data_IF_059947565550
#
_entry.id   IF_059947565550
#
_cell.length_a   1.000
_cell.length_b   1.000
_cell.length_c   1.000
_cell.angle_alpha   90.00
_cell.angle_beta   90.00
_cell.angle_gamma   90.00
#
_symmetry.space_group_name_H-M   'P 1'
#
loop_
_entity.id
_entity.type
_entity.pdbx_description
1 polymer ?
#
# COMPACT_ATOMS: atom_id res chain seq x y z
N UNK A 1 -16.34 -14.43 22.39
CA UNK A 1 -16.81 -13.34 21.57
C UNK A 1 -15.45 -12.49 21.60
N UNK A 2 -15.10 -11.96 20.23
CA UNK A 2 -13.73 -10.96 20.11
C UNK A 2 -14.20 -9.60 20.17
N UNK A 3 -13.41 -8.69 20.53
CA UNK A 3 -13.44 -7.46 20.49
C UNK A 3 -14.06 -6.32 18.86
N UNK A 4 -13.57 -7.42 18.49
CA UNK A 4 -13.83 -6.97 16.52
C UNK A 4 -15.58 -7.68 16.62
N UNK A 5 -15.75 -8.52 16.93
CA UNK A 5 -16.72 -9.60 16.39
C UNK A 5 -18.06 -8.70 15.90
N UNK A 6 -18.65 -7.77 16.64
CA UNK A 6 -19.97 -6.98 16.83
C UNK A 6 -19.49 -5.49 15.31
N UNK A 7 -18.35 -5.30 15.42
CA UNK A 7 -17.95 -4.89 14.07
C UNK A 7 -17.82 -5.36 12.25
N UNK A 8 -17.17 -6.70 12.91
CA UNK A 8 -17.44 -7.88 11.30
C UNK A 8 -18.73 -7.47 10.84
N UNK A 9 -19.71 -8.11 11.99
CA UNK A 9 -21.31 -8.43 11.62
C UNK A 9 -21.57 -7.19 10.80
N UNK A 10 -22.01 -5.99 11.78
CA UNK A 10 -22.57 -4.69 11.28
C UNK A 10 -21.45 -4.66 9.29
N UNK A 11 -20.17 -4.76 9.49
CA UNK A 11 -20.00 -4.63 8.47
C UNK A 11 -20.22 -5.43 7.31
N UNK A 12 -20.61 -6.97 7.86
CA UNK A 12 -21.79 -7.81 6.83
C UNK A 12 -22.52 -7.47 6.67
N UNK A 13 -23.48 -6.67 7.67
CA UNK A 13 -24.86 -5.89 7.12
C UNK A 13 -24.64 -5.02 5.64
N UNK A 14 -24.02 -4.21 6.19
CA UNK A 14 -23.45 -2.97 5.33
C UNK A 14 -22.92 -3.73 3.52
N UNK A 15 -22.07 -4.78 3.61
CA UNK A 15 -21.81 -5.55 2.58
C UNK A 15 -23.20 -5.81 1.58
N UNK A 16 -24.53 -6.45 2.45
CA UNK A 16 -25.89 -6.70 2.01
C UNK A 16 -26.36 -5.63 1.56
N UNK A 17 -26.32 -4.46 1.67
CA UNK A 17 -27.24 -3.64 1.24
C UNK A 17 -26.83 -3.58 -0.45
N UNK A 18 -27.79 -2.68 -1.22
CA UNK A 18 -27.10 -2.42 -2.26
C UNK A 18 -25.86 -1.76 -3.18
N UNK A 19 -25.61 -0.42 -2.00
CA UNK A 19 -24.72 0.26 -2.74
C UNK A 19 -23.31 -0.60 -2.26
N UNK A 20 -23.47 -1.66 -0.61
CA UNK A 20 -22.41 -2.48 -0.52
C UNK A 20 -22.04 -3.66 -1.56
N UNK A 21 -22.82 -4.11 -2.31
CA UNK A 21 -23.23 -4.77 -3.49
C UNK A 21 -22.13 -4.50 -4.50
N UNK A 22 -22.77 -3.34 -4.72
CA UNK A 22 -22.24 -2.65 -6.26
C UNK A 22 -20.39 -2.37 -5.59
N UNK A 23 -20.44 -1.55 -4.32
CA UNK A 23 -18.89 -1.62 -4.34
C UNK A 23 -17.97 -2.67 -3.90
N UNK A 24 -18.61 -3.79 -3.57
CA UNK A 24 -17.91 -5.28 -3.31
C UNK A 24 -18.20 -5.97 -4.80
N UNK A 25 -18.71 -5.48 -5.77
CA UNK A 25 -18.28 -5.91 -6.85
C UNK A 25 -17.02 -5.40 -7.16
N UNK A 26 -16.70 -4.24 -7.42
CA UNK A 26 -15.38 -3.27 -7.55
C UNK A 26 -14.03 -3.93 -7.05
N UNK A 27 -14.20 -5.15 -6.01
CA UNK A 27 -12.89 -5.81 -5.31
C UNK A 27 -12.43 -6.31 -6.33
N UNK A 28 -13.41 -7.15 -7.32
CA UNK A 28 -12.03 -8.19 -8.66
C UNK A 28 -11.30 -7.06 -9.09
N UNK A 29 -12.11 -5.98 -9.83
CA UNK A 29 -11.21 -4.91 -10.68
C UNK A 29 -9.91 -4.69 -9.41
N UNK A 30 -10.13 -3.69 -7.87
CA UNK A 30 -9.66 -3.07 -7.46
C UNK A 30 -8.48 -4.02 -6.74
N UNK A 31 -9.28 -4.51 -6.26
CA UNK A 31 -8.28 -5.41 -4.59
C UNK A 31 -7.47 -6.47 -5.17
N UNK A 32 -8.83 -7.46 -6.22
CA UNK A 32 -7.68 -8.38 -6.83
C UNK A 32 -6.71 -8.42 -7.58
N UNK A 33 -6.48 -7.13 -8.15
CA UNK A 33 -5.43 -6.25 -9.62
C UNK A 33 -4.29 -6.16 -8.27
N UNK A 34 -4.35 -5.34 -7.07
CA UNK A 34 -3.13 -4.98 -5.90
C UNK A 34 -2.76 -6.48 -5.55
N UNK A 35 -3.45 -7.47 -5.14
CA UNK A 35 -2.66 -9.35 -5.47
C UNK A 35 -2.07 -9.88 -6.10
N UNK A 36 -2.65 -9.44 -7.54
CA UNK A 36 -2.22 -9.41 -8.68
C UNK A 36 -0.67 -9.52 -8.87
N UNK A 37 -0.55 -7.95 -8.63
CA UNK A 37 0.69 -7.20 -8.55
C UNK A 37 1.42 -7.61 -7.33
N UNK A 38 1.28 -8.09 -6.16
CA UNK A 38 1.77 -8.51 -5.16
C UNK A 38 2.59 -9.55 -5.24
N UNK A 39 2.09 -10.59 -6.27
CA UNK A 39 2.13 -12.00 -7.02
C UNK A 39 3.58 -11.91 -7.78
N UNK A 40 2.97 -11.03 -8.58
CA UNK A 40 3.93 -11.24 -9.80
C UNK A 40 5.51 -10.26 -9.68
N UNK A 41 4.81 -8.91 -9.11
CA UNK A 41 6.15 -8.04 -9.22
C UNK A 41 6.93 -7.73 -7.78
N UNK A 42 6.49 -8.42 -6.58
CA UNK A 42 6.84 -8.63 -5.37
C UNK A 42 7.20 -9.68 -4.79
N UNK A 43 6.95 -10.98 -5.38
CA UNK A 43 7.33 -12.50 -5.41
C UNK A 43 6.90 -12.87 -4.41
N UNK A 44 5.57 -12.82 -4.41
CA UNK A 44 4.06 -13.55 -3.22
C UNK A 44 3.59 -14.72 -3.86
N UNK A 45 4.45 -15.18 -4.83
CA UNK A 45 4.13 -16.68 -5.35
C UNK A 45 4.63 -17.83 -4.31
N UNK A 46 5.70 -16.84 -3.71
CA UNK A 46 6.63 -18.16 -3.02
C UNK A 46 6.77 -17.07 -1.44
N UNK A 47 7.62 -18.40 -0.68
CA UNK A 47 7.29 -17.91 0.86
C UNK A 47 9.04 -18.03 0.92
N UNK A 48 9.83 -16.88 0.92
CA UNK A 48 11.32 -17.23 1.12
C UNK A 48 12.14 -16.94 2.41
N UNK A 49 11.26 -16.38 3.22
CA UNK A 49 11.44 -16.59 4.55
C UNK A 49 10.97 -17.67 5.17
N UNK A 50 11.47 -18.37 6.36
CA UNK A 50 11.42 -19.46 7.36
C UNK A 50 10.45 -18.42 8.58
N UNK A 51 9.54 -18.60 8.92
CA UNK A 51 8.50 -18.86 10.24
C UNK A 51 7.23 -17.70 9.86
N UNK A 52 6.41 -17.62 10.38
CA UNK A 52 5.64 -16.59 10.66
C UNK A 52 5.34 -15.03 11.21
N UNK A 53 6.31 -15.19 11.48
CA UNK A 53 6.37 -13.69 12.19
C UNK A 53 7.43 -12.33 10.99
N UNK A 54 8.57 -13.57 10.27
CA UNK A 54 9.64 -12.83 8.95
C UNK A 54 8.35 -13.00 7.71
N UNK A 55 7.39 -13.70 7.65
CA UNK A 55 6.86 -13.47 6.76
C UNK A 55 5.69 -12.32 6.70
N UNK A 56 4.90 -12.25 7.60
CA UNK A 56 3.96 -11.21 8.11
C UNK A 56 4.94 -9.94 8.16
N UNK A 57 6.09 -9.81 8.41
CA UNK A 57 6.85 -8.57 8.42
C UNK A 57 7.14 -8.38 7.07
N UNK A 58 7.48 -8.81 5.97
CA UNK A 58 7.74 -8.66 4.95
C UNK A 58 6.54 -8.73 4.11
N UNK A 59 5.41 -8.99 4.21
CA UNK A 59 3.91 -8.78 3.43
C UNK A 59 3.60 -7.70 4.45
N UNK A 60 3.56 -7.38 5.09
CA UNK A 60 3.60 -5.81 5.74
C UNK A 60 4.07 -5.08 4.95
N UNK A 61 5.42 -4.81 4.98
CA UNK A 61 6.07 -3.94 4.23
C UNK A 61 5.86 -3.84 2.79
N UNK A 62 5.72 -5.00 1.73
CA UNK A 62 4.90 -4.73 0.73
C UNK A 62 3.79 -4.00 0.79
N UNK A 63 2.86 -4.38 1.43
CA UNK A 63 1.10 -3.70 1.29
C UNK A 63 1.53 -2.03 1.84
N UNK A 64 2.64 -2.30 2.65
CA UNK A 64 3.13 -0.46 3.27
C UNK A 64 3.42 0.58 2.14
N UNK A 65 4.31 -0.39 1.56
CA UNK A 65 5.16 0.46 0.40
C UNK A 65 3.98 0.80 -1.19
N UNK A 66 3.24 -0.32 -1.55
CA UNK A 66 2.12 -0.46 -2.24
C UNK A 66 1.54 1.01 -2.14
N UNK A 67 0.80 0.93 -0.89
CA UNK A 67 -0.46 2.29 -0.06
C UNK A 67 0.73 3.09 -0.34
N UNK A 68 1.83 3.72 0.53
CA UNK A 68 2.36 4.72 -0.05
C UNK A 68 2.56 5.06 -1.47
N UNK A 69 3.01 4.20 -2.17
CA UNK A 69 3.15 4.83 -3.37
C UNK A 69 1.67 4.86 -4.04
N UNK A 70 0.73 4.50 -3.94
CA UNK A 70 -0.54 5.17 -4.13
C UNK A 70 -1.06 6.64 -3.33
N UNK A 71 -0.44 6.74 -2.65
CA UNK A 71 -0.67 8.18 -1.92
C UNK A 71 0.15 9.20 -2.62
N UNK A 72 1.38 8.95 -2.78
CA UNK A 72 2.31 10.16 -3.64
C UNK A 72 1.51 10.06 -5.18
N UNK A 73 0.98 8.87 -5.66
CA UNK A 73 0.64 9.57 -6.82
C UNK A 73 -1.18 10.24 -6.39
N UNK A 74 -1.62 9.91 -5.66
CA UNK A 74 -2.63 11.25 -5.48
C UNK A 74 -2.32 12.42 -4.98
N UNK A 75 -1.51 12.11 -4.42
CA UNK A 75 -0.32 13.69 -3.83
C UNK A 75 -0.06 14.69 -4.94
N UNK A 76 0.75 13.62 -6.27
CA UNK A 76 0.93 14.58 -6.97
C UNK A 76 -0.61 15.01 -8.12
N UNK A 77 -1.21 14.03 -8.14
CA UNK A 77 -2.47 14.21 -9.18
C UNK A 77 -3.09 15.47 -8.36
N UNK A 78 -3.42 15.71 -7.05
CA UNK A 78 -3.41 17.08 -6.17
C UNK A 78 -3.22 17.81 -6.44
N UNK A 79 -1.88 17.75 -7.02
CA UNK A 79 -1.42 19.71 -6.82
C UNK A 79 -0.30 19.82 -6.07
N UNK A 80 -0.27 18.53 -4.42
CA UNK A 80 0.53 18.86 -3.33
C UNK A 80 1.76 18.51 -3.27
N UNK A 81 2.68 17.55 -4.14
CA UNK A 81 3.92 17.63 -4.15
C UNK A 81 4.53 18.38 -5.04
N UNK A 82 5.89 18.95 -4.64
CA UNK A 82 6.45 19.94 -5.34
C UNK A 82 7.14 19.50 -6.78
N UNK A 83 7.38 20.17 -8.06
CA UNK A 83 7.97 19.80 -9.28
C UNK A 83 8.91 18.80 -8.91
N UNK A 84 9.35 17.83 -10.17
CA UNK A 84 10.43 17.01 -9.70
C UNK A 84 11.76 17.43 -9.79
N UNK A 85 12.12 18.95 -10.49
CA UNK A 85 12.95 19.26 -10.36
C UNK A 85 13.67 20.02 -8.93
N UNK A 86 12.35 20.49 -8.22
CA UNK A 86 13.10 20.75 -6.76
C UNK A 86 14.00 19.66 -6.28
N UNK A 87 12.92 18.39 -6.08
CA UNK A 87 13.26 16.89 -5.53
C UNK A 87 14.68 16.82 -5.89
N UNK A 88 14.41 17.03 -7.02
CA UNK A 88 16.27 16.90 -7.72
C UNK A 88 17.12 17.33 -7.05
N UNK A 89 17.44 18.64 -6.89
CA UNK A 89 17.60 19.75 -6.38
C UNK A 89 18.38 19.34 -4.77
N UNK A 90 17.07 18.91 -4.11
CA UNK A 90 17.22 18.50 -2.51
C UNK A 90 18.09 17.44 -2.44
N UNK A 91 17.95 16.08 -2.70
CA UNK A 91 18.80 15.37 -3.08
C UNK A 91 20.17 15.28 -3.33
N UNK A 92 20.42 16.23 -4.57
CA UNK A 92 21.62 16.48 -4.40
C UNK A 92 22.24 17.22 -3.50
N UNK A 93 22.22 18.22 -2.90
CA UNK A 93 21.74 19.50 -2.13
C UNK A 93 22.58 18.65 -0.80
N UNK A 94 21.46 17.08 -0.89
CA UNK A 94 21.89 16.36 0.74
C UNK A 94 22.89 15.55 0.28
N UNK A 95 23.05 14.72 -1.10
CA UNK A 95 24.32 14.13 -0.97
C UNK A 95 25.65 15.00 -0.90
N UNK A 96 25.75 16.23 -1.73
CA UNK A 96 26.58 17.21 -1.46
C UNK A 96 27.25 17.67 -0.05
N UNK A 97 26.04 18.01 0.63
CA UNK A 97 26.45 17.90 2.55
C UNK A 97 26.87 16.80 3.00
N UNK A 98 26.41 15.69 2.66
CA UNK A 98 26.94 14.31 3.32
C UNK A 98 28.29 13.87 2.96
N UNK A 99 29.03 14.87 1.34
CA UNK A 99 30.51 14.17 0.93
C UNK A 99 31.35 15.46 1.70
N UNK A 100 30.77 16.48 2.43
CA UNK A 100 31.20 17.63 2.83
C UNK A 100 31.94 16.58 4.32
N UNK A 101 31.33 16.04 4.55
CA UNK A 101 31.26 15.51 6.18
C UNK A 101 31.77 14.25 6.20
N UNK A 102 32.56 13.96 4.87
CA UNK A 102 33.38 12.50 4.97
C UNK A 102 34.83 12.65 4.40
#
# INVERSE_FOLDING_TARGET
RHIWEEYIEKAEDVRHTPQGKELYSLRSQTIERVFADAKEKHSMRYTHLRGLAKLKMQVTLIFACMNLKKLAKWKRKKGMLPPFTSLCKDFLDFYLMKKQFA
#
